data_IF_856664052789
#
_entry.id   IF_856664052789
#
_cell.length_a   1.000
_cell.length_b   1.000
_cell.length_c   1.000
_cell.angle_alpha   90.00
_cell.angle_beta   90.00
_cell.angle_gamma   90.00
#
_symmetry.space_group_name_H-M   'P 1'
#
loop_
_entity.id
_entity.type
_entity.pdbx_description
1 polymer ?
#
# COMPACT_ATOMS: atom_id res chain seq x y z
N UNK A 1 -13.08 -11.44 29.94
CA UNK A 1 -12.44 -11.60 28.88
C UNK A 1 -10.79 -10.97 29.46
N UNK A 2 -9.78 -11.98 28.88
CA UNK A 2 -8.41 -11.59 29.14
C UNK A 2 -7.76 -10.37 28.28
N UNK A 3 -6.73 -10.14 28.48
CA UNK A 3 -6.13 -9.34 27.94
C UNK A 3 -5.50 -10.37 26.39
N UNK A 4 -5.04 -11.14 26.97
CA UNK A 4 -4.29 -12.26 26.11
C UNK A 4 -5.78 -12.83 24.95
N UNK A 5 -6.84 -12.74 25.36
CA UNK A 5 -8.22 -13.27 24.34
C UNK A 5 -8.27 -12.22 23.55
N UNK A 6 -8.00 -11.10 23.90
CA UNK A 6 -8.92 -9.75 23.02
C UNK A 6 -7.34 -9.66 21.83
N UNK A 7 -6.12 -9.70 22.82
CA UNK A 7 -5.02 -9.83 21.29
C UNK A 7 -4.67 -11.05 20.43
N UNK A 8 -5.58 -12.29 20.88
CA UNK A 8 -5.47 -13.02 20.09
C UNK A 8 -6.44 -12.72 18.83
N UNK A 9 -7.42 -12.71 19.52
CA UNK A 9 -8.85 -11.77 18.28
C UNK A 9 -8.37 -10.71 17.26
N UNK A 10 -7.47 -10.00 17.65
CA UNK A 10 -6.92 -8.74 16.90
C UNK A 10 -6.17 -9.92 15.44
N UNK A 11 -5.57 -10.86 16.33
CA UNK A 11 -4.27 -11.36 15.40
C UNK A 11 -5.58 -12.51 14.39
N UNK A 12 -6.65 -12.94 15.17
CA UNK A 12 -7.53 -13.91 14.04
C UNK A 12 -7.84 -13.35 13.35
N UNK A 13 -9.05 -12.04 13.96
CA UNK A 13 -9.70 -11.24 12.54
C UNK A 13 -8.77 -10.79 11.84
N UNK A 14 -7.90 -10.20 12.11
CA UNK A 14 -6.55 -8.92 10.82
C UNK A 14 -5.75 -9.80 10.16
N UNK A 15 -5.69 -11.08 10.14
CA UNK A 15 -4.49 -12.07 9.59
C UNK A 15 -5.64 -12.77 8.80
N UNK A 16 -7.13 -13.39 9.22
CA UNK A 16 -8.05 -13.62 7.99
C UNK A 16 -7.83 -13.08 6.92
N UNK A 17 -8.28 -11.97 7.28
CA UNK A 17 -8.44 -10.93 6.14
C UNK A 17 -7.32 -10.87 4.77
N UNK A 18 -5.80 -11.09 5.46
CA UNK A 18 -4.61 -11.01 4.42
C UNK A 18 -4.49 -12.08 3.71
N UNK A 19 -4.89 -12.64 2.47
CA UNK A 19 -4.48 -13.69 1.48
C UNK A 19 -3.68 -13.26 0.46
N UNK A 20 -2.89 -14.51 -0.12
CA UNK A 20 -2.22 -14.49 -0.90
C UNK A 20 -2.81 -15.50 -2.16
N UNK A 21 -3.01 -15.19 -3.06
CA UNK A 21 -3.67 -15.69 -4.68
C UNK A 21 -2.57 -15.75 -5.91
N UNK A 22 -2.55 -17.11 -6.28
CA UNK A 22 -1.51 -17.38 -7.59
C UNK A 22 -2.26 -16.32 -8.78
N UNK A 23 -1.60 -15.44 -9.01
CA UNK A 23 -1.81 -14.60 -10.12
C UNK A 23 -0.55 -14.51 -11.51
N UNK A 24 -0.39 -16.06 -11.53
CA UNK A 24 0.59 -15.92 -12.62
C UNK A 24 2.29 -17.14 -12.14
N UNK A 25 3.19 -16.59 -12.73
CA UNK A 25 4.20 -17.74 -12.39
C UNK A 25 5.07 -16.76 -11.86
N UNK A 26 5.64 -16.74 -10.37
CA UNK A 26 6.00 -16.01 -9.41
C UNK A 26 5.48 -14.67 -9.19
N UNK A 27 4.50 -14.88 -9.46
CA UNK A 27 3.55 -13.62 -9.16
C UNK A 27 2.12 -13.98 -8.13
N UNK A 28 1.59 -12.85 -7.44
CA UNK A 28 0.35 -13.29 -6.47
C UNK A 28 -0.35 -11.93 -6.05
N UNK A 29 -1.61 -11.93 -5.84
CA UNK A 29 -2.73 -11.06 -5.34
C UNK A 29 -2.64 -11.29 -4.17
N UNK A 30 -2.10 -9.83 -3.63
CA UNK A 30 -2.47 -9.74 -2.08
C UNK A 30 -3.49 -8.96 -1.67
N UNK A 31 -4.71 -9.66 -0.97
CA UNK A 31 -5.79 -8.83 -0.30
C UNK A 31 -5.27 -8.74 1.19
N UNK A 32 -5.99 -7.44 0.90
CA UNK A 32 -5.80 -7.05 2.61
C UNK A 32 -7.17 -6.43 2.63
N UNK A 33 -7.46 -5.91 4.25
CA UNK A 33 -8.93 -5.22 4.91
C UNK A 33 -8.68 -4.04 4.59
N UNK A 34 -7.29 -3.24 4.00
CA UNK A 34 -7.33 -1.50 3.75
C UNK A 34 -7.42 -1.16 2.92
N UNK A 35 -7.93 0.37 2.96
CA UNK A 35 -8.78 0.73 2.03
C UNK A 35 -8.50 1.83 1.86
N UNK A 36 -8.43 2.94 0.95
CA UNK A 36 -8.58 4.15 1.06
C UNK A 36 -9.90 4.94 1.74
N UNK A 37 -9.98 6.16 1.78
CA UNK A 37 -10.88 6.71 2.78
C UNK A 37 -11.94 7.02 2.22
N UNK A 38 -12.25 6.74 0.74
CA UNK A 38 -13.35 6.73 -0.40
C UNK A 38 -13.95 5.46 -0.35
N UNK A 39 -13.18 4.15 0.53
CA UNK A 39 -13.63 2.88 0.36
C UNK A 39 -13.28 2.36 -0.96
N UNK A 40 -12.36 2.58 -1.63
CA UNK A 40 -11.57 1.66 -2.42
C UNK A 40 -11.04 1.26 -1.96
N UNK A 41 -10.67 -0.62 -2.08
CA UNK A 41 -9.38 -1.49 -1.57
C UNK A 41 -7.73 -0.62 -2.24
N UNK A 42 -6.94 -0.86 -1.54
CA UNK A 42 -5.69 -1.09 -1.90
C UNK A 42 -5.24 -2.09 -2.88
N UNK A 43 -4.89 -1.85 -3.71
CA UNK A 43 -4.27 -2.80 -5.14
C UNK A 43 -2.80 -3.10 -4.43
N UNK A 44 -2.47 -4.56 -4.24
CA UNK A 44 -1.18 -4.80 -3.85
C UNK A 44 -0.74 -6.35 -4.85
N UNK A 45 0.16 -6.48 -5.38
CA UNK A 45 0.42 -7.76 -5.76
C UNK A 45 2.09 -8.07 -5.54
N UNK A 46 2.49 -9.26 -4.98
CA UNK A 46 3.84 -9.76 -4.48
C UNK A 46 4.31 -10.56 -6.06
N UNK A 47 5.22 -9.74 -6.62
CA UNK A 47 5.78 -10.22 -7.59
C UNK A 47 7.38 -10.32 -7.74
N UNK A 48 8.14 -11.45 -8.28
CA UNK A 48 9.73 -11.99 -8.04
C UNK A 48 9.95 -10.84 -9.04
N UNK A 49 10.94 -10.03 -8.65
CA UNK A 49 12.01 -9.32 -9.84
C UNK A 49 13.55 -9.59 -9.33
N UNK A 50 13.92 -9.70 -10.36
CA UNK A 50 15.86 -9.42 -9.94
C UNK A 50 16.39 -10.47 -8.98
N UNK A 51 15.84 -11.92 -8.88
CA UNK A 51 16.38 -12.79 -7.81
C UNK A 51 15.55 -12.36 -6.63
N UNK A 52 14.59 -11.55 -5.98
CA UNK A 52 13.97 -11.50 -4.63
C UNK A 52 12.31 -11.02 -4.96
N UNK A 53 11.61 -10.57 -3.80
CA UNK A 53 10.22 -10.39 -3.98
C UNK A 53 10.28 -8.69 -3.39
N UNK A 54 9.17 -8.32 -4.69
CA UNK A 54 8.97 -6.98 -4.41
C UNK A 54 7.55 -7.20 -3.96
N UNK A 55 7.05 -6.47 -3.37
CA UNK A 55 5.39 -5.53 -3.49
C UNK A 55 5.23 -4.63 -4.14
N UNK A 56 4.38 -4.22 -5.19
CA UNK A 56 3.98 -3.43 -6.12
C UNK A 56 2.57 -3.22 -6.17
N UNK A 57 1.76 -2.04 -6.04
CA UNK A 57 0.53 -1.32 -6.99
C UNK A 57 0.29 -1.45 -7.86
N UNK A 58 1.52 -1.95 -8.93
CA UNK A 58 1.04 -1.74 -10.40
C UNK A 58 0.76 -0.10 -11.07
N UNK A 59 0.49 0.91 -10.30
CA UNK A 59 0.29 2.23 -10.63
C UNK A 59 -0.76 2.61 -10.22
N UNK A 60 -1.50 1.73 -9.41
CA UNK A 60 -2.99 1.88 -9.80
C UNK A 60 -3.27 3.06 -8.31
N UNK A 61 -2.20 3.32 -7.66
CA UNK A 61 -2.69 4.14 -5.94
C UNK A 61 -2.48 5.38 -7.05
N UNK A 62 -1.92 5.79 -8.10
CA UNK A 62 -1.76 7.37 -8.94
C UNK A 62 -3.02 6.98 -9.79
N UNK A 63 -3.26 6.25 -10.59
CA UNK A 63 -4.55 6.23 -11.19
C UNK A 63 -5.06 6.53 -10.32
N UNK A 64 -6.11 6.15 -9.17
CA UNK A 64 -7.39 6.08 -8.64
C UNK A 64 -7.39 7.42 -7.94
N UNK A 65 -6.01 8.39 -7.73
CA UNK A 65 -6.10 9.51 -7.30
C UNK A 65 -6.20 10.61 -8.12
N UNK A 66 -5.61 10.11 -9.66
CA UNK A 66 -6.00 11.01 -10.92
C UNK A 66 -7.62 11.31 -11.09
N UNK A 67 -7.92 10.41 -10.58
CA UNK A 67 -9.69 10.43 -10.76
C UNK A 67 -10.20 11.73 -10.35
N UNK A 68 -9.66 12.34 -9.24
CA UNK A 68 -10.44 13.81 -8.83
C UNK A 68 -9.20 14.58 -9.19
N UNK A 69 -7.97 14.26 -8.87
CA UNK A 69 -6.92 15.60 -9.29
C UNK A 69 -5.63 15.37 -9.98
N UNK A 70 -5.70 16.04 -11.06
CA UNK A 70 -5.09 16.37 -12.07
C UNK A 70 -3.40 16.08 -11.82
N UNK A 71 -2.91 15.30 -12.23
CA UNK A 71 -1.39 15.09 -12.04
C UNK A 71 -0.54 16.25 -11.38
N UNK A 72 -0.37 17.23 -12.27
CA UNK A 72 0.20 18.83 -11.79
C UNK A 72 -0.25 18.84 -10.54
N UNK A 73 -1.24 18.61 -10.11
CA UNK A 73 -2.22 19.22 -8.64
C UNK A 73 -1.46 18.07 -7.49
N UNK A 74 -0.83 16.91 -7.55
CA UNK A 74 -0.47 16.19 -7.03
C UNK A 74 0.85 16.10 -6.89
N UNK A 75 1.62 16.29 -7.52
CA UNK A 75 3.46 16.78 -7.67
C UNK A 75 3.69 18.05 -7.07
N UNK A 76 2.96 19.03 -6.79
CA UNK A 76 2.69 20.24 -6.11
C UNK A 76 2.25 20.36 -4.46
N UNK A 77 2.90 21.03 -4.21
CA UNK A 77 2.43 21.84 -3.01
C UNK A 77 2.13 20.60 -1.75
N UNK A 78 1.45 20.78 -0.81
CA UNK A 78 1.03 19.81 0.61
C UNK A 78 1.00 18.56 -0.10
N UNK A 79 0.04 18.07 -1.36
CA UNK A 79 -0.11 17.09 -1.67
C UNK A 79 1.19 15.76 -1.85
N UNK A 80 1.92 16.71 -2.73
CA UNK A 80 3.45 16.20 -3.16
C UNK A 80 3.81 15.70 -1.88
N UNK A 81 4.24 16.88 -0.75
CA UNK A 81 4.96 16.96 0.63
C UNK A 81 4.35 15.28 1.15
N UNK A 82 3.13 15.36 1.43
CA UNK A 82 2.77 14.55 2.10
C UNK A 82 2.57 12.79 1.26
N UNK A 83 2.65 13.07 -0.13
CA UNK A 83 2.73 11.99 -0.98
C UNK A 83 4.55 11.33 -0.54
N UNK A 84 5.60 12.39 -0.85
CA UNK A 84 6.87 12.47 -0.76
C UNK A 84 7.42 11.70 1.07
N UNK A 85 6.43 12.04 2.14
CA UNK A 85 6.84 11.68 3.03
C UNK A 85 6.57 10.29 3.11
N UNK A 86 5.06 10.14 2.86
CA UNK A 86 4.68 8.68 2.77
C UNK A 86 5.13 7.67 2.28
N UNK A 87 6.37 8.10 1.03
CA UNK A 87 6.80 7.24 0.52
C UNK A 87 8.24 6.92 1.50
N UNK A 88 9.03 7.99 1.95
CA UNK A 88 10.08 8.26 2.69
C UNK A 88 9.93 7.25 3.83
N UNK A 89 8.73 7.81 4.63
CA UNK A 89 8.67 6.63 5.71
C UNK A 89 8.54 5.39 6.02
N UNK A 90 7.34 4.89 4.70
CA UNK A 90 7.57 3.19 4.50
C UNK A 90 8.82 2.83 3.81
N UNK A 91 9.83 3.54 3.23
CA UNK A 91 10.74 2.86 2.24
C UNK A 91 9.98 2.33 0.82
N UNK A 92 9.10 3.36 0.73
CA UNK A 92 8.79 3.00 -0.89
C UNK A 92 8.94 3.46 -2.09
N UNK A 93 9.20 2.75 -3.03
CA UNK A 93 9.96 3.93 -4.09
C UNK A 93 8.92 4.06 -5.53
N UNK A 94 9.01 4.98 -6.04
CA UNK A 94 8.55 5.51 -7.21
C UNK A 94 9.04 4.83 -8.27
N UNK A 95 8.79 3.87 -9.28
CA UNK A 95 9.38 3.23 -9.88
C UNK A 95 8.82 3.89 -11.52
N UNK A 96 8.82 5.24 -11.70
CA UNK A 96 7.94 5.28 -12.88
C UNK A 96 6.13 5.49 -12.83
N UNK A 97 5.75 5.94 -11.89
CA UNK A 97 4.22 6.31 -11.64
C UNK A 97 3.70 4.34 -10.78
N UNK A 98 4.78 3.67 -10.88
CA UNK A 98 4.80 2.49 -10.03
C UNK A 98 5.50 2.14 -8.75
N UNK A 99 4.58 2.04 -7.42
CA UNK A 99 5.00 2.69 -6.29
C UNK A 99 5.49 0.87 -5.99
N UNK A 100 6.63 0.38 -5.83
CA UNK A 100 7.49 -0.75 -4.96
C UNK A 100 8.30 -0.72 -3.57
N UNK A 101 8.05 -1.73 -2.86
CA UNK A 101 9.19 -2.42 -1.86
C UNK A 101 9.38 -3.66 -2.25
N UNK A 102 10.94 -3.34 -2.03
CA UNK A 102 11.43 -4.65 -1.97
C UNK A 102 11.11 -5.69 -0.34
N UNK A 103 10.94 -6.48 -0.59
CA UNK A 103 10.72 -7.57 0.53
C UNK A 103 12.91 -7.97 1.08
N UNK A 104 12.76 -7.81 2.04
CA UNK A 104 14.24 -7.91 2.62
C UNK A 104 13.86 -9.25 4.03
N UNK A 105 15.14 -10.12 3.54
CA UNK A 105 14.87 -11.01 4.22
C UNK A 105 13.91 -12.10 4.98
N UNK A 106 12.74 -12.08 3.52
CA UNK A 106 11.45 -12.60 3.88
C UNK A 106 10.73 -12.21 4.61
N UNK A 107 10.82 -11.00 5.29
CA UNK A 107 10.21 -10.22 5.97
C UNK A 107 8.77 -9.74 5.54
N UNK A 108 7.93 -10.60 4.53
CA UNK A 108 6.66 -10.25 3.96
C UNK A 108 5.74 -9.54 5.33
N UNK A 109 5.99 -9.54 5.86
CA UNK A 109 4.76 -9.10 7.16
C UNK A 109 5.12 -7.76 7.05
N UNK A 110 6.04 -7.43 7.54
CA UNK A 110 6.85 -5.74 7.42
C UNK A 110 6.67 -5.15 6.29
N UNK A 111 7.13 -5.99 5.25
CA UNK A 111 6.47 -5.10 3.95
C UNK A 111 5.55 -5.15 3.48
N UNK A 112 4.41 -5.73 3.57
CA UNK A 112 2.90 -5.58 3.86
C UNK A 112 2.70 -4.62 4.70
N UNK A 113 2.95 -4.70 5.91
CA UNK A 113 2.42 -3.61 6.68
C UNK A 113 2.88 -2.04 6.32
N UNK A 114 4.21 -2.12 5.79
CA UNK A 114 4.81 -0.85 5.57
C UNK A 114 4.31 -0.46 4.01
N UNK A 115 3.92 -0.87 3.20
CA UNK A 115 3.71 -0.59 1.80
C UNK A 115 1.92 -0.42 1.93
N UNK A 116 1.32 -1.27 2.50
CA UNK A 116 0.06 -1.11 2.58
C UNK A 116 -0.15 0.59 3.77
N UNK A 117 0.56 0.91 4.33
CA UNK A 117 0.77 2.60 5.04
C UNK A 117 1.14 3.21 4.36
N UNK A 118 1.91 3.47 3.65
CA UNK A 118 2.40 4.30 2.69
C UNK A 118 1.13 4.41 1.71
N UNK A 119 0.24 3.16 1.11
CA UNK A 119 -0.90 3.40 0.12
C UNK A 119 -2.11 3.93 0.93
N UNK A 120 -2.50 3.99 2.14
CA UNK A 120 -3.50 4.52 2.36
C UNK A 120 -2.94 5.86 2.70
N UNK A 121 -1.69 6.21 3.30
CA UNK A 121 -1.20 7.48 3.78
C UNK A 121 -1.37 8.27 2.28
N UNK A 122 -0.77 7.92 1.03
CA UNK A 122 -1.54 8.83 0.15
C UNK A 122 -2.42 9.22 -0.21
N UNK A 123 -3.63 7.92 0.12
CA UNK A 123 -4.97 8.23 -0.08
C UNK A 123 -5.70 9.63 0.12
N UNK A 124 -5.12 9.62 1.33
CA UNK A 124 -5.58 10.76 2.36
C UNK A 124 -5.55 12.16 1.73
N UNK A 125 -4.56 12.17 0.55
CA UNK A 125 -4.73 13.32 -0.04
C UNK A 125 -5.56 14.32 -0.87
N UNK A 126 -6.75 13.13 -0.97
CA UNK A 126 -8.58 13.48 -1.96
C UNK A 126 -9.11 14.53 -0.72
N UNK A 127 -8.53 13.91 0.76
CA UNK A 127 -9.56 14.67 1.86
C UNK A 127 -9.21 16.24 2.33
N UNK A 128 -7.84 16.71 1.19
CA UNK A 128 -7.57 18.33 1.56
C UNK A 128 -8.21 18.78 0.30
N UNK A 129 -8.89 19.74 0.84
CA UNK A 129 -9.63 21.26 0.87
C UNK A 129 -8.55 22.33 0.46
N UNK A 130 -8.47 22.18 -0.89
CA UNK A 130 -7.53 23.56 -1.92
C UNK A 130 -8.34 24.70 -0.91
N UNK A 131 -8.03 25.20 -0.26
CA UNK A 131 -8.45 26.81 0.03
C UNK A 131 -8.38 27.66 -1.02
#
# INVERSE_FOLDING_TARGET
MSIKSIEQDFIDKVSAKVRVVPDGEDRFRVFTPFMFDDGDHISIVLKKEQGGWVLSDEGHTYMHLTYDISEKKLFSGTRNQIISNALETFNVKDRFGELILRVEEDRFGDALYSFAQALVRMGGVLCLKVG
#
